data_IF_860754099760
#
_entry.id   IF_860754099760
#
_cell.length_a   1.000
_cell.length_b   1.000
_cell.length_c   1.000
_cell.angle_alpha   90.00
_cell.angle_beta   90.00
_cell.angle_gamma   90.00
#
_symmetry.space_group_name_H-M   'P 1'
#
loop_
_entity.id
_entity.type
_entity.pdbx_description
1 polymer ?
#
# COMPACT_ATOMS: atom_id res chain seq x y z
N UNK A 1 6.16 -0.80 2.11
CA UNK A 1 5.19 -0.27 1.48
C UNK A 1 5.42 1.22 2.01
N UNK A 2 5.38 1.80 3.37
CA UNK A 2 5.87 3.03 3.28
C UNK A 2 6.47 3.85 2.88
N UNK A 3 7.36 3.39 2.56
CA UNK A 3 9.11 3.84 2.60
C UNK A 3 8.87 3.84 0.71
N UNK A 4 8.30 3.08 0.21
CA UNK A 4 8.05 3.17 -1.47
C UNK A 4 6.52 4.10 -1.53
N UNK A 5 5.77 4.13 -0.94
CA UNK A 5 4.87 4.92 -0.93
C UNK A 5 5.42 6.68 -0.26
N UNK A 6 5.95 6.84 0.10
CA UNK A 6 6.83 8.20 0.43
C UNK A 6 7.64 8.98 -0.50
N UNK A 7 8.26 7.90 -1.05
CA UNK A 7 9.30 7.97 -2.56
C UNK A 7 8.37 8.24 -3.69
N UNK A 8 6.62 7.69 -4.20
CA UNK A 8 6.31 8.02 -5.17
C UNK A 8 5.83 9.19 -4.67
N UNK A 9 4.79 9.62 -3.47
CA UNK A 9 4.83 11.35 -2.93
C UNK A 9 5.97 12.38 -3.39
N UNK A 10 6.65 12.10 -3.07
CA UNK A 10 8.34 12.83 -3.03
C UNK A 10 8.44 12.80 -4.56
N UNK A 11 8.44 11.89 -5.13
CA UNK A 11 8.53 12.54 -6.64
C UNK A 11 7.55 13.40 -7.45
N UNK A 12 6.23 12.67 -6.99
CA UNK A 12 4.99 13.20 -7.79
C UNK A 12 4.86 15.25 -7.05
N UNK A 13 5.51 15.17 -5.87
CA UNK A 13 5.42 16.63 -5.10
C UNK A 13 6.59 17.20 -6.77
N UNK A 14 7.69 16.54 -6.55
CA UNK A 14 8.66 16.87 -7.28
C UNK A 14 8.07 17.61 -8.70
N UNK A 15 7.29 16.55 -9.25
CA UNK A 15 6.85 16.92 -10.51
C UNK A 15 6.22 18.19 -10.39
N UNK A 16 5.30 18.28 -9.98
CA UNK A 16 4.27 19.50 -9.29
C UNK A 16 4.77 20.65 -9.27
N UNK A 17 6.10 20.73 -8.27
CA UNK A 17 6.91 21.85 -7.68
C UNK A 17 7.62 22.50 -8.94
N UNK A 18 8.69 21.59 -10.13
CA UNK A 18 9.20 22.07 -11.25
C UNK A 18 8.37 21.87 -12.78
N UNK A 19 7.09 21.92 -12.66
CA UNK A 19 6.01 22.34 -13.68
C UNK A 19 5.97 23.45 -14.09
N UNK A 20 6.31 23.39 -15.64
CA UNK A 20 6.64 25.00 -16.50
C UNK A 20 7.88 25.67 -16.06
N UNK A 21 8.61 25.34 -15.28
CA UNK A 21 10.03 25.81 -15.33
C UNK A 21 10.92 25.85 -16.17
N UNK A 22 11.47 26.75 -16.79
CA UNK A 22 12.03 26.53 -18.12
C UNK A 22 13.53 26.43 -18.33
N UNK A 23 14.22 26.02 -16.93
CA UNK A 23 15.82 26.53 -16.39
C UNK A 23 15.78 24.81 -16.75
N UNK A 24 17.41 24.66 -17.21
CA UNK A 24 17.76 23.24 -17.14
C UNK A 24 17.49 22.01 -16.02
N UNK A 25 17.41 22.57 -14.29
CA UNK A 25 17.04 21.91 -13.32
C UNK A 25 15.23 21.31 -13.28
N UNK A 26 14.30 22.61 -14.26
CA UNK A 26 13.19 21.65 -14.30
C UNK A 26 12.76 20.59 -15.54
N UNK A 27 13.60 20.78 -16.49
CA UNK A 27 13.62 20.34 -17.76
C UNK A 27 13.75 18.89 -17.24
N UNK A 28 14.94 18.19 -16.44
CA UNK A 28 15.45 17.14 -16.10
C UNK A 28 14.72 16.76 -14.71
N UNK A 29 14.53 17.60 -13.67
CA UNK A 29 13.53 16.86 -12.65
C UNK A 29 12.26 16.60 -13.11
N UNK A 30 11.10 17.46 -13.93
CA UNK A 30 9.70 16.83 -14.13
C UNK A 30 9.99 15.63 -15.02
N UNK A 31 10.71 14.81 -15.68
CA UNK A 31 11.22 13.99 -16.93
C UNK A 31 11.55 12.92 -15.49
N UNK A 32 12.30 12.95 -14.80
CA UNK A 32 12.84 12.31 -13.84
C UNK A 32 11.99 11.78 -12.78
N UNK A 33 11.15 13.19 -12.18
CA UNK A 33 10.08 12.82 -11.34
C UNK A 33 8.96 11.96 -11.58
N UNK A 34 8.59 11.99 -13.08
CA UNK A 34 7.47 11.53 -13.80
C UNK A 34 7.64 10.27 -14.05
N UNK A 35 9.04 9.68 -14.64
CA UNK A 35 9.29 8.40 -14.77
C UNK A 35 9.43 7.86 -12.96
N UNK A 36 9.89 8.00 -12.15
CA UNK A 36 10.12 7.25 -11.09
C UNK A 36 8.74 7.47 -10.22
N UNK A 37 7.82 8.06 -11.22
CA UNK A 37 6.50 8.61 -10.00
C UNK A 37 5.68 6.96 -10.51
N UNK A 38 5.73 6.78 -12.22
CA UNK A 38 5.05 5.44 -12.61
C UNK A 38 5.80 4.20 -12.22
N UNK A 39 7.45 4.18 -12.34
CA UNK A 39 7.89 2.99 -11.50
C UNK A 39 7.89 2.56 -10.18
N UNK A 40 8.30 3.51 -9.71
CA UNK A 40 7.94 3.29 -7.85
C UNK A 40 6.48 2.91 -7.53
N UNK A 41 5.62 3.47 -8.59
CA UNK A 41 4.02 3.31 -8.69
C UNK A 41 3.68 1.38 -8.45
N UNK A 42 4.59 0.84 -9.67
CA UNK A 42 4.47 -0.52 -9.63
C UNK A 42 5.11 -1.52 -8.59
N UNK A 43 6.27 -0.87 -8.13
CA UNK A 43 7.04 -1.22 -7.08
C UNK A 43 6.15 -1.41 -6.16
N UNK A 44 5.17 -0.20 -5.67
CA UNK A 44 4.68 -0.46 -4.67
C UNK A 44 4.02 -1.07 -4.63
N UNK A 45 3.29 -1.90 -5.77
CA UNK A 45 2.08 -2.90 -5.71
C UNK A 45 2.63 -4.17 -5.41
N UNK A 46 3.79 -4.62 -5.80
CA UNK A 46 4.91 -5.75 -5.78
C UNK A 46 4.91 -5.92 -4.26
N UNK A 47 5.24 -4.94 -3.35
CA UNK A 47 5.94 -4.38 -2.33
C UNK A 47 4.94 -5.04 -1.55
N UNK A 48 3.47 -4.42 -1.71
CA UNK A 48 2.04 -4.51 -1.17
C UNK A 48 1.87 -6.18 -1.05
N UNK A 49 1.69 -6.79 -2.13
CA UNK A 49 1.79 -7.89 -2.57
C UNK A 49 2.66 -9.06 -1.33
N UNK A 50 3.75 -8.72 -1.25
CA UNK A 50 4.71 -8.79 0.02
C UNK A 50 4.07 -8.91 1.17
N UNK A 51 3.70 -7.72 1.14
CA UNK A 51 3.05 -8.17 2.69
C UNK A 51 2.12 -8.32 2.99
N UNK A 52 1.01 -8.50 1.67
CA UNK A 52 -0.01 -9.45 1.61
C UNK A 52 0.23 -10.99 2.07
N UNK A 53 1.05 -11.19 1.37
CA UNK A 53 1.35 -12.94 1.68
C UNK A 53 2.23 -13.11 2.87
N UNK A 54 3.00 -12.58 3.33
CA UNK A 54 3.30 -11.95 4.60
C UNK A 54 2.58 -12.07 5.71
N UNK A 55 1.35 -11.43 5.89
CA UNK A 55 0.80 -10.97 6.70
C UNK A 55 -0.02 -12.67 6.48
N UNK A 56 -1.29 -13.00 5.29
CA UNK A 56 -1.72 -14.64 5.33
C UNK A 56 -0.71 -15.15 5.69
N UNK A 57 0.54 -15.14 5.68
CA UNK A 57 1.26 -16.45 6.51
C UNK A 57 1.33 -16.40 8.03
N UNK A 58 1.68 -15.31 8.55
CA UNK A 58 1.66 -14.86 9.83
C UNK A 58 0.33 -15.41 10.63
N UNK A 59 -0.80 -16.14 9.71
CA UNK A 59 -2.00 -16.61 10.04
C UNK A 59 -2.22 -18.06 9.98
N UNK A 60 -0.96 -18.91 9.86
CA UNK A 60 -1.02 -19.64 9.90
C UNK A 60 -0.92 -20.62 8.49
N UNK A 61 -1.36 -19.73 7.87
CA UNK A 61 -0.71 -20.29 6.40
C UNK A 61 0.50 -20.39 5.56
N UNK A 62 1.01 -21.46 4.74
CA UNK A 62 2.13 -21.34 4.54
C UNK A 62 2.50 -19.91 3.34
N UNK A 63 4.09 -19.94 3.54
CA UNK A 63 4.13 -18.59 2.29
C UNK A 63 3.97 -18.90 1.15
N UNK A 64 3.12 -17.93 0.38
CA UNK A 64 2.44 -18.34 -0.96
C UNK A 64 3.63 -17.60 -1.83
N UNK A 65 4.61 -18.25 -1.94
CA UNK A 65 5.55 -17.74 -3.15
C UNK A 65 5.33 -17.18 -4.50
N UNK A 66 4.07 -18.20 -4.96
CA UNK A 66 3.55 -17.89 -6.65
C UNK A 66 2.85 -16.65 -6.65
N UNK A 67 2.37 -15.84 -5.52
CA UNK A 67 1.46 -14.97 -6.41
C UNK A 67 2.64 -13.44 -6.47
N UNK A 68 3.71 -13.38 -5.39
CA UNK A 68 4.83 -13.00 -5.32
C UNK A 68 5.62 -12.76 -6.24
N UNK A 69 6.09 -13.70 -6.82
CA UNK A 69 6.96 -13.99 -8.31
C UNK A 69 5.92 -12.99 -9.32
N UNK A 70 4.42 -13.60 -9.46
CA UNK A 70 3.60 -13.07 -10.71
C UNK A 70 3.64 -11.48 -10.55
N UNK A 71 3.32 -11.00 -9.16
CA UNK A 71 3.38 -9.52 -9.07
C UNK A 71 4.88 -8.86 -9.54
N UNK A 72 5.81 -9.53 -9.07
CA UNK A 72 7.41 -8.91 -9.40
C UNK A 72 7.42 -8.94 -11.21
N UNK A 73 7.04 -10.13 -11.41
CA UNK A 73 7.09 -10.21 -13.26
C UNK A 73 5.92 -8.98 -13.73
N UNK A 74 4.85 -9.17 -13.25
CA UNK A 74 3.71 -8.05 -13.95
C UNK A 74 4.68 -6.63 -13.90
N UNK A 75 4.99 -5.98 -12.56
CA UNK A 75 5.54 -4.75 -11.84
C UNK A 75 7.34 -4.72 -13.23
N UNK A 76 7.94 -5.55 -13.23
CA UNK A 76 9.18 -5.71 -14.00
C UNK A 76 8.34 -5.40 -15.81
N UNK A 77 7.23 -6.11 -16.29
CA UNK A 77 6.94 -5.72 -17.17
C UNK A 77 6.47 -4.33 -17.56
N UNK A 78 5.38 -3.95 -16.51
CA UNK A 78 4.78 -2.63 -16.84
C UNK A 78 6.37 -1.54 -16.51
N UNK A 79 7.00 -1.25 -15.59
CA UNK A 79 8.58 -0.89 -15.75
C UNK A 79 9.04 -0.62 -17.09
N UNK A 80 9.02 -1.88 -17.71
CA UNK A 80 9.94 -2.11 -18.76
C UNK A 80 9.13 -1.29 -19.94
N UNK A 81 7.56 -1.19 -20.20
CA UNK A 81 6.81 -0.43 -20.85
C UNK A 81 7.16 1.24 -20.54
N UNK A 82 7.07 1.57 -19.25
CA UNK A 82 7.45 2.60 -19.16
C UNK A 82 8.66 3.36 -19.33
N UNK A 83 9.66 2.71 -19.56
CA UNK A 83 11.26 3.05 -20.10
C UNK A 83 11.01 3.14 -21.84
N UNK A 84 10.02 2.26 -22.61
CA UNK A 84 9.72 2.28 -23.77
C UNK A 84 9.23 3.59 -24.15
N UNK A 85 7.79 3.81 -23.04
CA UNK A 85 7.22 5.22 -23.20
C UNK A 85 7.92 6.45 -22.92
N UNK A 86 9.11 6.34 -22.61
CA UNK A 86 10.11 7.61 -22.54
C UNK A 86 10.70 8.12 -23.82
N UNK A 87 10.72 7.05 -24.79
CA UNK A 87 10.98 7.15 -26.17
C UNK A 87 9.92 7.31 -27.40
N UNK A 88 8.96 6.21 -27.31
CA UNK A 88 7.68 6.62 -27.97
C UNK A 88 6.28 7.41 -27.92
N UNK A 89 6.70 7.96 -26.65
CA UNK A 89 5.43 8.90 -25.67
C UNK A 89 4.53 8.29 -25.53
N UNK A 90 3.95 6.66 -25.82
CA UNK A 90 2.91 6.18 -25.09
C UNK A 90 1.97 6.43 -24.10
N UNK A 91 2.47 6.64 -23.04
CA UNK A 91 1.99 6.85 -21.69
C UNK A 91 1.71 7.88 -21.57
N UNK A 92 2.28 9.16 -22.00
CA UNK A 92 2.92 10.73 -21.59
C UNK A 92 3.56 11.50 -22.42
N UNK A 93 3.46 12.85 -22.88
CA UNK A 93 4.96 13.79 -23.01
C UNK A 93 4.60 14.65 -22.25
N UNK A 94 6.26 15.23 -22.19
CA UNK A 94 6.22 16.36 -21.23
C UNK A 94 6.59 17.33 -22.49
N UNK A 95 6.23 18.53 -22.80
CA UNK A 95 6.54 19.41 -23.51
C UNK A 95 7.82 19.98 -23.58
N UNK A 96 7.67 21.06 -24.99
CA UNK A 96 8.70 21.96 -24.28
C UNK A 96 8.42 23.29 -23.46
N UNK A 97 7.24 23.20 -23.09
CA UNK A 97 7.04 24.17 -21.82
C UNK A 97 7.05 23.48 -20.63
N UNK A 98 7.98 22.58 -20.15
CA UNK A 98 7.64 21.39 -19.35
C UNK A 98 6.54 20.84 -18.31
N UNK A 99 5.40 20.82 -19.40
CA UNK A 99 4.15 20.44 -19.12
C UNK A 99 3.64 19.03 -19.75
N UNK A 100 3.41 18.42 -18.89
CA UNK A 100 3.11 17.30 -18.63
C UNK A 100 1.84 16.99 -19.58
N UNK A 101 1.28 15.65 -20.49
CA UNK A 101 0.29 15.60 -21.04
C UNK A 101 -0.13 13.92 -20.90
N UNK A 102 -1.04 13.43 -20.68
CA UNK A 102 -1.49 12.27 -21.13
C UNK A 102 -1.16 11.97 -22.46
N UNK A 103 -1.12 10.73 -22.86
CA UNK A 103 -1.41 10.11 -24.18
C UNK A 103 -2.41 9.22 -24.52
N UNK A 104 -2.54 8.43 -25.53
CA UNK A 104 -3.91 7.87 -25.65
C UNK A 104 -3.55 6.48 -25.45
N UNK A 105 -2.30 5.71 -25.04
CA UNK A 105 -2.51 4.68 -23.98
C UNK A 105 -2.00 5.11 -22.83
N UNK A 106 -2.66 5.67 -22.10
CA UNK A 106 -2.22 5.84 -20.23
C UNK A 106 -3.40 5.44 -19.81
N UNK A 107 -4.37 5.01 -20.38
CA UNK A 107 -5.15 3.94 -19.72
C UNK A 107 -4.88 2.58 -19.34
N UNK A 108 -3.69 2.12 -20.18
CA UNK A 108 -3.05 0.91 -20.59
C UNK A 108 -2.47 0.86 -19.07
N UNK A 109 -1.55 1.59 -18.87
CA UNK A 109 -0.70 1.94 -17.44
C UNK A 109 -2.04 1.45 -15.84
N UNK A 110 -2.59 2.41 -16.30
CA UNK A 110 -3.58 2.16 -15.30
C UNK A 110 -4.45 0.99 -15.05
N UNK A 111 -4.89 0.00 -16.20
CA UNK A 111 -5.30 -1.45 -16.29
C UNK A 111 -4.19 -1.97 -15.99
N UNK A 112 -3.04 -2.11 -15.62
CA UNK A 112 -1.61 -3.04 -15.27
C UNK A 112 -2.20 -2.50 -13.70
N UNK A 113 -2.01 -1.62 -13.06
CA UNK A 113 -2.55 -1.02 -11.73
C UNK A 113 -3.46 -2.12 -11.42
N UNK A 114 -4.61 -2.08 -11.72
CA UNK A 114 -5.53 -2.42 -11.29
C UNK A 114 -5.93 -4.16 -11.45
N UNK A 115 -5.56 -4.73 -12.56
CA UNK A 115 -5.31 -6.02 -12.58
C UNK A 115 -4.60 -6.42 -11.82
N UNK A 116 -3.33 -5.86 -11.06
CA UNK A 116 -2.41 -6.24 -10.15
C UNK A 116 -3.47 -6.27 -8.61
N UNK A 117 -3.90 -5.01 -8.44
CA UNK A 117 -5.25 -4.61 -7.14
C UNK A 117 -6.04 -6.06 -7.20
N UNK A 118 -6.99 -6.48 -8.42
CA UNK A 118 -7.46 -7.61 -8.34
C UNK A 118 -6.83 -8.76 -8.01
N UNK A 119 -5.73 -8.92 -8.33
CA UNK A 119 -5.34 -10.09 -8.20
C UNK A 119 -4.88 -10.41 -6.60
N UNK A 120 -4.72 -8.98 -5.70
CA UNK A 120 -4.82 -9.05 -4.43
C UNK A 120 -5.84 -8.80 -3.38
N UNK A 121 -6.75 -8.72 -4.05
CA UNK A 121 -7.85 -8.15 -3.99
C UNK A 121 -8.63 -10.45 -3.81
N UNK A 122 -8.34 -10.98 -4.41
CA UNK A 122 -8.68 -12.33 -4.79
C UNK A 122 -7.76 -12.89 -3.62
N UNK A 123 -6.46 -12.93 -3.63
CA UNK A 123 -5.81 -13.20 -2.23
C UNK A 123 -6.37 -13.06 -0.84
N UNK A 124 -6.97 -11.89 -1.19
CA UNK A 124 -7.84 -11.31 0.63
C UNK A 124 -9.05 -12.26 0.27
N UNK A 125 -9.83 -12.45 -0.43
CA UNK A 125 -10.47 -13.13 -0.54
C UNK A 125 -11.23 -14.16 -0.04
N UNK A 126 -9.92 -15.14 -0.72
CA UNK A 126 -9.59 -16.54 -0.46
C UNK A 126 -9.09 -16.81 1.00
N UNK A 127 -8.33 -15.73 1.65
CA UNK A 127 -8.37 -16.35 3.14
C UNK A 127 -8.74 -15.07 4.00
N UNK A 128 -10.31 -14.49 3.24
CA UNK A 128 -10.64 -13.79 4.03
C UNK A 128 -11.32 -14.40 5.73
N UNK A 129 -11.84 -15.84 5.88
CA UNK A 129 -12.39 -16.21 6.63
C UNK A 129 -11.58 -16.54 8.03
N UNK A 130 -10.08 -16.23 7.96
CA UNK A 130 -9.03 -15.87 8.87
C UNK A 130 -8.08 -14.73 9.51
N UNK A 131 -9.43 -13.83 8.56
CA UNK A 131 -9.01 -12.64 9.15
C UNK A 131 -9.77 -11.75 9.89
N UNK A 132 -9.26 -11.26 10.80
CA UNK A 132 -10.64 -10.49 11.95
C UNK A 132 -11.28 -9.46 10.71
N UNK A 133 -12.16 -9.18 11.77
CA UNK A 133 -13.14 -8.04 10.31
C UNK A 133 -12.41 -6.66 10.18
N UNK A 134 -11.61 -6.51 11.24
CA UNK A 134 -10.81 -5.02 11.15
C UNK A 134 -10.06 -5.27 10.62
N UNK A 135 -8.77 -6.56 10.10
CA UNK A 135 -8.04 -6.69 9.19
C UNK A 135 -8.68 -6.53 7.61
N UNK A 136 -9.18 -7.14 8.07
CA UNK A 136 -10.38 -7.77 6.53
C UNK A 136 -10.74 -6.24 5.99
N UNK A 137 -11.04 -5.43 6.97
CA UNK A 137 -11.90 -3.80 6.02
C UNK A 137 -10.52 -2.97 6.48
N UNK A 138 -9.24 -2.92 7.08
CA UNK A 138 -8.06 -2.38 6.36
C UNK A 138 -7.76 -3.19 5.05
N UNK A 139 -7.21 -4.00 5.48
CA UNK A 139 -6.68 -4.10 3.83
C UNK A 139 -7.30 -4.48 2.60
N UNK A 140 -8.87 -4.30 3.23
CA UNK A 140 -9.72 -4.13 1.74
C UNK A 140 -9.78 -3.04 1.51
N UNK A 141 -9.54 -1.87 2.50
CA UNK A 141 -9.69 -0.82 2.00
C UNK A 141 -8.26 0.02 1.32
N UNK A 142 -7.33 -0.73 1.52
CA UNK A 142 -6.31 -0.53 0.77
C UNK A 142 -6.18 -0.76 -0.67
N UNK A 143 -7.21 -2.15 -1.29
CA UNK A 143 -7.12 -2.46 -2.23
C UNK A 143 -8.00 -1.67 -2.84
N UNK A 144 -9.44 -1.25 -2.15
CA UNK A 144 -10.48 -0.98 -3.23
C UNK A 144 -10.29 0.59 -3.38
N UNK A 145 -9.35 1.67 -2.05
CA UNK A 145 -9.59 3.00 -2.12
C UNK A 145 -8.69 3.41 -3.84
N UNK A 146 -7.11 2.64 -4.09
CA UNK A 146 -6.91 2.68 -4.87
C UNK A 146 -7.35 2.20 -6.58
N UNK A 147 -8.43 1.33 -6.36
CA UNK A 147 -9.17 0.94 -7.63
C UNK A 147 -9.98 2.15 -7.65
N UNK A 148 -10.71 2.81 -6.75
CA UNK A 148 -11.57 3.66 -7.44
C UNK A 148 -11.28 5.23 -7.24
N UNK A 149 -9.61 5.19 -7.43
CA UNK A 149 -9.13 6.63 -7.70
C UNK A 149 -8.36 5.93 -8.67
N UNK A 150 -7.76 4.94 -9.18
CA UNK A 150 -7.77 5.16 -10.46
C UNK A 150 -8.85 5.03 -11.95
N UNK A 151 -9.92 4.69 -11.56
CA UNK A 151 -11.17 4.88 -12.36
C UNK A 151 -11.40 6.41 -12.37
N UNK A 152 -11.13 7.08 -11.13
CA UNK A 152 -11.35 8.40 -11.11
C UNK A 152 -10.66 9.16 -11.78
N UNK A 153 -9.28 9.23 -11.59
CA UNK A 153 -7.97 9.72 -12.12
C UNK A 153 -8.00 9.61 -13.77
N UNK A 154 -8.89 8.36 -14.08
CA UNK A 154 -9.05 8.27 -16.08
C UNK A 154 -9.90 9.56 -16.62
N UNK A 155 -10.90 9.58 -15.50
CA UNK A 155 -11.59 11.07 -16.27
C UNK A 155 -11.62 12.21 -15.49
N UNK A 156 -11.01 12.43 -14.45
CA UNK A 156 -10.34 14.06 -13.56
C UNK A 156 -8.59 13.99 -14.08
N UNK A 157 -8.45 14.81 -14.75
CA UNK A 157 -7.47 15.43 -15.30
C UNK A 157 -6.62 16.41 -14.34
N UNK A 158 -5.50 16.39 -14.10
CA UNK A 158 -4.64 16.96 -13.20
C UNK A 158 -4.69 16.77 -11.58
N UNK A 159 -5.32 15.78 -11.14
CA UNK A 159 -5.06 15.61 -9.56
C UNK A 159 -4.79 13.87 -9.77
N UNK A 160 -3.61 14.11 -8.56
CA UNK A 160 -2.87 12.68 -8.42
C UNK A 160 -3.91 12.04 -7.09
N UNK A 161 -5.14 11.43 -7.53
CA UNK A 161 -5.99 10.98 -6.51
C UNK A 161 -5.51 9.96 -6.12
N UNK A 162 -4.82 9.19 -6.89
CA UNK A 162 -4.15 7.68 -6.59
C UNK A 162 -3.05 7.52 -5.47
N UNK A 163 -2.25 8.65 -5.20
CA UNK A 163 -1.53 8.31 -4.42
C UNK A 163 -2.14 9.04 -3.32
N UNK A 164 -2.88 10.11 -3.00
CA UNK A 164 -3.21 10.44 -1.80
C UNK A 164 -4.24 9.36 -1.46
N UNK A 165 -5.15 8.58 -2.23
CA UNK A 165 -5.78 7.47 -1.76
C UNK A 165 -5.24 6.31 -1.46
N UNK A 166 -3.77 5.79 -1.90
CA UNK A 166 -3.05 4.66 -1.71
C UNK A 166 -2.07 5.31 0.12
N UNK A 167 -1.29 6.44 0.34
CA UNK A 167 -1.79 7.26 1.11
C UNK A 167 -2.67 7.14 2.69
N UNK A 168 -3.95 7.49 2.20
CA UNK A 168 -4.53 7.50 3.51
C UNK A 168 -4.70 6.28 3.90
N UNK A 169 -4.97 5.19 2.88
CA UNK A 169 -5.09 3.58 2.93
C UNK A 169 -4.17 3.17 3.45
N UNK A 170 -2.93 3.41 3.44
CA UNK A 170 -1.69 3.23 3.70
C UNK A 170 -1.76 3.34 5.71
N UNK A 171 -1.43 4.52 5.62
CA UNK A 171 -2.43 4.90 7.06
C UNK A 171 -3.02 4.21 7.90
N UNK A 172 -4.63 3.64 7.57
CA UNK A 172 -5.63 3.09 7.60
C UNK A 172 -4.93 1.51 8.19
N UNK A 173 -4.07 0.91 7.18
CA UNK A 173 -3.46 -0.71 8.16
C UNK A 173 -2.55 -0.30 9.12
N UNK A 174 -1.84 0.96 8.76
CA UNK A 174 -0.90 1.38 10.02
C UNK A 174 -1.21 1.28 11.38
N UNK A 175 -2.23 2.40 11.19
CA UNK A 175 -3.25 2.43 12.46
C UNK A 175 -3.86 1.18 13.27
N UNK A 176 -4.75 -0.07 12.25
CA UNK A 176 -4.84 -0.99 12.96
C UNK A 176 -4.21 -2.09 13.54
N UNK A 177 -2.77 -1.91 12.35
CA UNK A 177 -1.81 -2.99 13.19
C UNK A 177 -1.50 -2.13 14.58
N UNK A 178 -0.85 -1.32 14.60
CA UNK A 178 -0.78 -0.31 16.06
C UNK A 178 -1.80 -0.98 16.80
N UNK A 179 -3.18 -0.36 16.91
CA UNK A 179 -4.10 -0.46 17.44
C UNK A 179 -4.23 -2.53 18.10
N UNK A 180 -4.06 -3.16 16.97
CA UNK A 180 -4.06 -4.97 17.67
C UNK A 180 -2.70 -5.09 18.59
N UNK A 181 -1.32 -4.33 18.20
CA UNK A 181 -0.40 -4.73 18.80
C UNK A 181 -0.50 -4.17 20.66
N UNK A 182 -1.23 -3.32 20.67
CA UNK A 182 -1.33 -1.89 21.73
C UNK A 182 -2.32 -3.35 22.75
N UNK A 183 -3.37 -3.87 21.97
CA UNK A 183 -4.64 -4.54 22.32
C UNK A 183 -3.61 -6.35 23.65
N UNK A 184 -2.61 -6.43 22.53
CA UNK A 184 -2.26 -7.49 22.78
C UNK A 184 -1.23 -7.54 24.01
N UNK A 185 -0.29 -6.42 23.74
CA UNK A 185 0.37 -5.86 24.94
C UNK A 185 -0.79 -5.60 26.42
N UNK A 186 -1.25 -5.23 26.17
CA UNK A 186 -2.58 -4.76 26.99
C UNK A 186 -3.01 -6.18 28.17
N UNK A 187 -3.41 -7.29 26.98
CA UNK A 187 -3.65 -8.61 27.49
C UNK A 187 -2.52 -9.17 28.18
N UNK A 188 -1.47 -9.17 27.45
CA UNK A 188 -0.28 -9.84 28.40
C UNK A 188 0.15 -9.41 29.36
N UNK A 189 0.18 -8.17 29.71
CA UNK A 189 0.54 -7.18 31.05
C UNK A 189 -0.83 -7.77 32.07
N UNK A 190 -1.69 -7.58 31.62
CA UNK A 190 -2.72 -7.91 32.75
C UNK A 190 -2.77 -9.48 33.15
N UNK A 191 -2.55 -10.37 31.80
CA UNK A 191 -2.41 -11.70 32.75
C UNK A 191 -1.02 -12.05 33.31
N UNK A 192 0.13 -11.26 33.26
CA UNK A 192 1.31 -11.42 34.38
C UNK A 192 0.94 -10.64 35.78
N UNK A 193 0.01 -9.77 35.78
CA UNK A 193 -0.37 -9.31 36.48
C UNK A 193 -1.63 -10.06 37.66
N UNK A 194 -2.88 -10.62 36.89
CA UNK A 194 -3.23 -11.90 37.32
C UNK A 194 -2.98 -13.08 37.94
N UNK A 195 -1.85 -13.17 37.15
CA UNK A 195 -0.81 -14.43 38.01
C UNK A 195 0.05 -13.98 39.38
N UNK A 196 0.45 -12.78 39.30
CA UNK A 196 1.10 -12.19 40.89
C UNK A 196 0.22 -12.47 42.20
N UNK A 197 -1.17 -12.56 41.84
CA UNK A 197 -1.95 -12.33 42.91
C UNK A 197 -1.54 -13.49 43.99
N UNK A 198 -0.88 -13.47 45.22
CA UNK A 198 -0.56 -13.97 46.17
C UNK A 198 -1.58 -14.96 47.09
N UNK A 199 -1.63 -16.18 46.78
CA UNK A 199 -2.22 -17.12 47.11
C UNK A 199 -2.52 -17.19 49.02
N UNK A 200 -2.16 -15.81 49.50
CA UNK A 200 -1.77 -15.60 50.83
C UNK A 200 -3.02 -15.45 51.41
N UNK A 201 -4.53 -15.31 51.39
CA UNK A 201 -5.56 -15.05 52.18
C UNK A 201 -6.60 -16.06 51.93
N UNK A 202 -5.69 -17.21 51.94
CA UNK A 202 -7.09 -18.45 52.23
C UNK A 202 -6.58 -19.11 53.43
N UNK A 203 -6.25 -18.31 54.43
CA UNK A 203 -6.54 -19.13 55.65
C UNK A 203 -6.97 -18.02 56.83
N UNK A 204 -8.23 -18.19 57.47
CA UNK A 204 -8.47 -18.12 58.56
C UNK A 204 -9.89 -17.50 59.12
N UNK A 205 -10.69 -18.43 58.36
CA UNK A 205 -12.29 -18.36 59.11
C UNK A 205 -12.11 -19.52 59.85
N UNK A 206 -11.83 -19.82 61.44
CA UNK A 206 -12.07 -20.73 62.29
C UNK A 206 -13.04 -20.75 62.67
N UNK A 207 -14.05 -21.17 63.01
CA UNK A 207 -15.78 -21.37 64.11
C UNK A 207 -14.97 -21.23 65.13
N UNK A 208 -15.46 -20.54 66.15
CA UNK A 208 -15.69 -20.31 67.63
C UNK A 208 -16.31 -22.15 68.04
N UNK A 209 -16.23 -22.74 68.51
CA UNK A 209 -17.13 -23.77 68.98
C UNK A 209 -17.66 -22.86 70.20
N UNK A 210 -19.11 -23.43 70.37
CA UNK A 210 -19.73 -23.36 71.81
C UNK A 210 -21.26 -23.82 70.93
#
# INVERSE_FOLDING_TARGET
VLITNTAVLFCDAAAWLFKGRMDLLGFYAVRIANFCVFSFGYILLAVFTDYLVCFIASRGFGILKFPARVMWGLSFTAIVLVIISQFNHMYYLIDDNNIYHRQNLFWLSQTFGIFCMLIDGSLLFRYRRRLSRAELMAVGAYIAMPIIAMFLQIYIYGIAVLYLATTISALCIYISIQVEQSHKFACEALALTGSRRPSGLRKTMTRPNS
#
